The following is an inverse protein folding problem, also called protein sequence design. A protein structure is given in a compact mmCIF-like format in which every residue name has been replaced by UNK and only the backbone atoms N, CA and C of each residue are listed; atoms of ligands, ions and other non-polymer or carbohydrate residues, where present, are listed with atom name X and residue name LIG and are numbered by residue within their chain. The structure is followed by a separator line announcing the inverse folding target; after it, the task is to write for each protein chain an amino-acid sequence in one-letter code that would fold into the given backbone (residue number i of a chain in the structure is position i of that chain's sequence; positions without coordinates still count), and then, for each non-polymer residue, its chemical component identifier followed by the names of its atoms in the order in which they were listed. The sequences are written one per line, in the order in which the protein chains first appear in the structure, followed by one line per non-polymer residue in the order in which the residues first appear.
data_IF_305573943791
#
_entry.id   IF_305573943791
#
_cell.length_a   1.000
_cell.length_b   1.000
_cell.length_c   1.000
_cell.angle_alpha   90.00
_cell.angle_beta   90.00
_cell.angle_gamma   90.00
#
_symmetry.space_group_name_H-M   'P 1'
#
loop_
_entity.id
_entity.type
_entity.pdbx_description
1 polymer ?
#
# COMPACT_ATOMS: atom_id res chain seq x y z
N UNK A 1 -28.11 -35.05 15.75
CA UNK A 1 -27.54 -33.91 16.70
C UNK A 1 -26.06 -35.14 17.07
N UNK A 2 -25.05 -34.03 16.11
CA UNK A 2 -23.74 -34.72 15.98
C UNK A 2 -22.84 -33.57 16.48
N UNK A 3 -22.24 -34.00 18.02
CA UNK A 3 -21.50 -33.14 18.25
C UNK A 3 -20.37 -32.77 17.80
N UNK A 4 -19.81 -31.99 16.97
CA UNK A 4 -18.46 -31.73 16.28
C UNK A 4 -17.63 -31.19 17.55
N UNK A 5 -16.46 -32.62 17.37
CA UNK A 5 -15.89 -32.14 18.66
C UNK A 5 -14.32 -31.18 17.73
N UNK A 6 -14.63 -30.10 19.09
CA UNK A 6 -13.66 -28.40 18.94
C UNK A 6 -11.97 -29.77 18.88
N UNK A 7 -11.25 -29.19 17.55
CA UNK A 7 -9.85 -29.22 17.63
C UNK A 7 -9.59 -28.74 18.52
N UNK A 8 -9.04 -29.12 19.63
CA UNK A 8 -8.17 -28.48 20.51
C UNK A 8 -7.10 -27.86 20.08
N UNK A 9 -7.26 -26.44 20.12
CA UNK A 9 -5.94 -25.51 19.46
C UNK A 9 -5.07 -25.99 20.83
N UNK A 10 -3.97 -26.25 20.49
CA UNK A 10 -2.70 -26.47 21.03
C UNK A 10 -1.86 -24.84 21.49
N UNK A 11 -1.97 -24.59 22.34
CA UNK A 11 -0.83 -23.83 22.54
C UNK A 11 0.85 -24.38 22.24
N UNK A 12 1.37 -24.10 21.20
CA UNK A 12 2.53 -24.38 21.27
C UNK A 12 3.51 -23.46 22.44
N UNK A 13 4.81 -24.67 22.67
CA UNK A 13 5.56 -23.86 23.62
C UNK A 13 6.41 -23.34 23.26
N UNK A 14 7.79 -23.04 23.96
CA UNK A 14 8.82 -21.69 23.24
C UNK A 14 10.00 -22.36 23.00
N UNK A 15 10.02 -22.85 21.34
CA UNK A 15 10.98 -23.34 20.66
C UNK A 15 10.26 -24.03 19.23
N UNK A 16 10.68 -23.46 18.25
CA UNK A 16 9.91 -24.40 16.71
C UNK A 16 8.43 -23.86 16.40
N UNK A 17 8.06 -22.63 16.76
CA UNK A 17 6.33 -21.96 15.95
C UNK A 17 7.02 -21.07 15.22
N UNK A 18 5.92 -21.03 14.52
CA UNK A 18 5.68 -20.30 13.32
C UNK A 18 5.92 -18.45 14.36
N UNK A 19 7.32 -17.60 13.56
CA UNK A 19 7.10 -16.65 14.56
C UNK A 19 7.63 -14.85 13.44
N UNK A 20 7.60 -14.08 14.03
CA UNK A 20 7.84 -13.16 13.48
C UNK A 20 9.71 -13.28 14.05
N UNK A 21 10.24 -12.64 12.74
CA UNK A 21 11.72 -12.06 13.13
C UNK A 21 12.20 -10.66 12.77
N UNK A 22 13.30 -9.72 13.05
CA UNK A 22 13.45 -8.98 12.62
C UNK A 22 15.19 -8.35 12.34
N UNK A 23 15.41 -7.94 11.25
CA UNK A 23 16.74 -7.14 11.26
C UNK A 23 17.14 -6.01 11.14
N UNK A 24 17.46 -5.34 11.44
CA UNK A 24 18.50 -3.99 11.18
C UNK A 24 18.91 -4.51 9.54
N UNK A 25 19.09 -3.38 8.74
CA UNK A 25 20.04 -3.87 7.40
C UNK A 25 19.81 -1.96 7.43
N UNK A 26 20.94 -1.96 6.20
CA UNK A 26 21.53 -0.85 5.85
C UNK A 26 20.84 -0.15 4.68
N UNK A 27 19.96 1.08 5.00
CA UNK A 27 19.05 2.03 4.12
C UNK A 27 19.48 1.49 2.29
N UNK A 28 20.88 1.69 2.33
CA UNK A 28 21.25 2.20 0.81
C UNK A 28 21.56 0.76 0.07
N UNK A 29 22.39 0.18 1.03
CA UNK A 29 22.36 -1.60 0.33
C UNK A 29 21.99 -2.07 0.09
N UNK A 30 20.81 -2.05 1.01
CA UNK A 30 19.92 -3.85 1.48
C UNK A 30 21.03 -4.57 2.22
N UNK A 31 21.78 -4.34 2.64
CA UNK A 31 22.37 -5.32 3.60
C UNK A 31 22.43 -5.62 4.65
N UNK A 32 21.34 -6.69 5.35
CA UNK A 32 21.39 -6.76 6.47
C UNK A 32 22.55 -7.29 7.28
N UNK A 33 22.00 -6.88 8.63
CA UNK A 33 23.16 -6.96 9.70
C UNK A 33 22.26 -7.47 10.70
N UNK A 34 22.74 -6.89 12.40
CA UNK A 34 22.13 -7.87 13.65
C UNK A 34 20.58 -7.59 13.59
N UNK A 35 20.45 -8.78 14.22
CA UNK A 35 18.82 -9.03 14.49
C UNK A 35 18.66 -7.74 15.72
N UNK A 36 17.00 -7.89 15.77
CA UNK A 36 16.94 -6.59 16.79
C UNK A 36 15.46 -7.51 16.69
N UNK A 37 15.23 -7.21 18.40
CA UNK A 37 14.02 -7.67 19.41
C UNK A 37 13.06 -7.10 19.59
N UNK A 38 11.55 -6.85 18.76
CA UNK A 38 10.44 -5.91 18.44
C UNK A 38 9.47 -6.73 19.56
N UNK A 39 9.19 -6.32 20.86
CA UNK A 39 8.46 -6.92 21.16
C UNK A 39 6.75 -7.17 21.05
N UNK A 40 6.79 -5.79 20.77
CA UNK A 40 5.14 -5.62 20.09
C UNK A 40 5.46 -4.70 19.02
N UNK A 41 4.82 -5.04 17.93
CA UNK A 41 4.56 -4.19 16.53
C UNK A 41 2.82 -4.26 15.83
N UNK A 42 2.83 -3.28 15.24
CA UNK A 42 2.09 -3.44 14.47
C UNK A 42 2.65 -3.37 13.21
N UNK A 43 1.86 -3.53 11.97
CA UNK A 43 1.71 -3.39 10.33
C UNK A 43 0.78 -3.29 9.57
N UNK A 44 1.33 -2.60 8.76
CA UNK A 44 0.29 -2.49 7.53
C UNK A 44 0.92 -2.55 6.52
N UNK A 45 0.33 -2.97 4.86
CA UNK A 45 0.70 -2.66 3.93
C UNK A 45 -0.89 -2.39 2.75
N UNK A 46 -0.57 -1.49 1.47
CA UNK A 46 -1.94 -1.06 0.76
C UNK A 46 -1.39 -0.60 -0.58
N UNK A 47 -2.36 -1.36 -1.09
CA UNK A 47 -2.38 -0.71 -2.38
C UNK A 47 -2.11 1.04 -2.35
N UNK A 48 -3.04 1.64 -2.22
CA UNK A 48 -3.66 3.18 -1.80
C UNK A 48 -4.50 3.01 -0.16
N UNK A 49 -4.37 4.37 0.39
CA UNK A 49 -5.36 4.39 1.62
C UNK A 49 -6.73 3.57 1.21
N UNK A 50 -6.92 2.91 2.43
CA UNK A 50 -8.04 1.81 2.17
C UNK A 50 -9.26 1.58 2.71
N UNK A 51 -9.30 3.05 3.87
CA UNK A 51 -10.50 3.74 4.71
C UNK A 51 -11.78 3.85 3.77
N UNK A 52 -13.46 3.77 4.03
CA UNK A 52 -14.27 4.09 3.87
C UNK A 52 -14.25 5.57 4.00
N UNK A 53 -13.76 6.09 3.34
CA UNK A 53 -13.73 7.62 2.91
C UNK A 53 -14.60 7.77 1.48
N UNK A 54 -15.41 8.84 1.66
CA UNK A 54 -16.55 8.90 0.15
C UNK A 54 -15.11 10.01 -0.97
N UNK A 55 -14.16 9.24 -0.90
CA UNK A 55 -13.26 9.79 -2.08
C UNK A 55 -12.41 8.50 -2.31
N UNK A 56 -12.61 7.69 -3.32
CA UNK A 56 -12.00 6.88 -3.91
C UNK A 56 -10.63 7.62 -4.56
N UNK A 57 -9.65 8.05 -3.94
CA UNK A 57 -8.25 8.49 -4.79
C UNK A 57 -7.33 7.34 -4.96
N UNK A 58 -6.83 7.30 -5.52
CA UNK A 58 -5.55 6.25 -5.78
C UNK A 58 -4.32 6.72 -5.77
N UNK A 59 -4.32 6.42 -4.33
CA UNK A 59 -3.19 6.84 -3.53
C UNK A 59 -2.38 6.31 -3.73
N UNK A 60 -0.85 6.25 -2.62
CA UNK A 60 -0.07 5.72 -3.12
C UNK A 60 0.11 4.72 -2.24
N UNK A 61 0.61 2.98 -1.86
CA UNK A 61 0.60 2.21 -1.00
C UNK A 61 1.12 2.93 0.04
N UNK A 62 0.09 2.59 1.74
CA UNK A 62 1.16 3.08 2.61
C UNK A 62 1.59 1.66 3.44
N UNK A 63 2.75 1.87 3.35
CA UNK A 63 3.67 0.93 4.21
C UNK A 63 3.40 1.56 6.03
N UNK A 64 3.01 1.14 6.89
CA UNK A 64 2.71 1.74 8.60
C UNK A 64 3.42 0.87 9.15
N UNK A 65 4.89 0.86 9.56
CA UNK A 65 4.67 0.60 11.51
C UNK A 65 5.17 1.63 12.21
N UNK A 66 4.02 2.09 12.80
CA UNK A 66 4.19 3.38 13.89
C UNK A 66 4.46 2.75 15.46
N UNK A 67 5.59 3.64 15.70
CA UNK A 67 5.59 4.05 17.50
C UNK A 67 6.49 2.71 18.18
N UNK A 68 7.35 2.23 17.11
CA UNK A 68 8.36 0.89 17.44
C UNK A 68 9.38 1.58 18.78
N UNK A 69 8.59 1.16 20.05
CA UNK A 69 9.55 1.32 21.57
C UNK A 69 10.00 0.41 21.73
N UNK A 70 11.73 0.39 21.89
CA UNK A 70 12.32 -0.77 22.39
C UNK A 70 13.32 -0.59 23.34
N UNK A 71 13.35 -1.70 24.41
CA UNK A 71 14.66 -0.54 25.83
C UNK A 71 15.71 -1.04 25.07
N UNK A 72 16.62 -0.42 25.31
CA UNK A 72 18.54 -0.36 25.21
C UNK A 72 19.07 -1.57 25.01
N UNK A 73 18.16 -2.94 25.74
CA UNK A 73 18.45 -4.23 25.65
C UNK A 73 18.31 -4.63 24.78
N UNK A 74 17.44 -4.63 24.06
CA UNK A 74 16.74 -4.81 23.00
C UNK A 74 17.63 -4.86 21.46
N UNK A 75 18.28 -3.24 21.71
CA UNK A 75 19.00 -2.55 20.52
C UNK A 75 20.75 -3.37 20.49
N UNK A 76 21.28 -3.50 19.56
CA UNK A 76 22.45 -4.25 19.16
C UNK A 76 24.07 -3.11 19.79
N UNK A 77 25.09 -3.64 20.54
CA UNK A 77 25.65 -3.14 20.93
C UNK A 77 25.72 -2.59 22.23
N UNK A 78 27.38 -2.61 22.94
CA UNK A 78 27.18 -2.36 23.98
C UNK A 78 27.96 -0.55 24.64
N UNK A 79 28.16 0.24 23.51
CA UNK A 79 28.43 1.79 23.70
C UNK A 79 27.15 2.18 22.94
N UNK A 80 27.20 3.58 23.35
CA UNK A 80 26.67 4.53 22.94
C UNK A 80 26.67 4.88 21.54
N UNK A 81 28.04 4.63 21.46
CA UNK A 81 28.32 4.78 19.92
C UNK A 81 28.10 3.52 18.53
N UNK A 82 27.89 2.29 19.26
CA UNK A 82 27.47 1.15 18.59
C UNK A 82 25.78 1.42 18.41
N UNK A 83 25.11 1.66 19.37
CA UNK A 83 24.01 1.44 19.91
C UNK A 83 23.05 2.54 18.52
N UNK A 84 23.81 4.51 19.03
CA UNK A 84 23.39 4.68 17.40
C UNK A 84 24.20 4.74 16.38
N UNK A 85 25.01 3.80 15.77
CA UNK A 85 25.04 3.71 14.39
C UNK A 85 23.86 1.99 14.22
N UNK A 86 23.53 1.36 15.19
CA UNK A 86 22.78 0.47 15.07
C UNK A 86 21.01 1.36 14.72
N UNK A 87 21.09 2.06 14.90
CA UNK A 87 19.55 3.00 14.73
C UNK A 87 19.92 4.08 14.49
N UNK A 88 20.57 4.41 13.18
CA UNK A 88 20.76 5.62 12.94
C UNK A 88 19.65 6.21 12.02
N UNK A 89 19.18 7.25 12.50
CA UNK A 89 17.87 7.59 11.66
C UNK A 89 18.26 8.20 10.02
N UNK A 90 17.38 7.55 9.07
CA UNK A 90 18.02 7.62 7.93
C UNK A 90 18.86 6.80 6.94
N UNK A 91 20.00 6.53 8.01
CA UNK A 91 21.24 5.02 7.27
C UNK A 91 20.51 3.90 7.73
N UNK A 92 19.54 3.68 8.55
CA UNK A 92 19.46 1.87 8.99
C UNK A 92 17.96 1.95 8.90
N UNK A 93 17.63 0.91 8.49
CA UNK A 93 16.03 0.32 8.29
C UNK A 93 16.06 -0.69 8.87
N UNK A 94 14.60 -1.35 8.94
CA UNK A 94 14.50 -2.58 9.53
C UNK A 94 13.65 -3.36 8.53
N UNK A 95 13.41 -4.79 8.47
CA UNK A 95 13.09 -5.69 7.79
C UNK A 95 11.78 -6.31 8.90
N UNK A 96 10.67 -6.69 9.23
CA UNK A 96 10.35 -7.55 9.36
C UNK A 96 9.58 -9.10 8.52
N UNK A 97 10.13 -10.14 9.35
CA UNK A 97 9.71 -11.37 8.28
C UNK A 97 8.89 -12.12 9.24
N UNK A 98 8.47 -13.11 8.38
CA UNK A 98 7.20 -14.23 8.57
C UNK A 98 8.22 -15.79 8.67
N UNK A 99 8.61 -15.98 9.66
CA UNK A 99 8.99 -17.33 9.10
C UNK A 99 8.03 -18.83 9.76
N UNK A 100 7.63 -19.25 8.32
CA UNK A 100 6.59 -20.42 8.73
C UNK A 100 7.20 -21.75 9.66
N UNK A 101 6.20 -22.17 9.74
CA UNK A 101 6.66 -23.68 10.63
C UNK A 101 7.51 -24.38 9.96
N UNK A 102 8.42 -25.06 10.17
CA UNK A 102 9.54 -25.87 9.76
C UNK A 102 10.09 -25.37 8.67
N UNK A 103 10.16 -23.79 8.02
CA UNK A 103 11.19 -23.25 7.45
C UNK A 103 12.45 -23.74 8.27
N UNK A 104 13.65 -23.67 7.16
CA UNK A 104 15.07 -24.16 7.55
C UNK A 104 15.37 -22.57 8.64
N UNK A 105 16.19 -23.20 10.00
CA UNK A 105 16.30 -22.41 10.70
C UNK A 105 17.33 -21.56 10.25
N UNK A 106 18.34 -21.56 9.73
CA UNK A 106 19.18 -20.37 8.98
C UNK A 106 18.43 -19.60 8.05
N UNK A 107 17.23 -19.86 7.41
CA UNK A 107 16.27 -18.81 6.63
C UNK A 107 16.16 -17.53 7.48
N UNK A 108 16.37 -15.87 7.40
CA UNK A 108 15.80 -15.64 8.36
C UNK A 108 14.07 -15.13 8.51
N UNK A 109 13.63 -16.10 7.26
CA UNK A 109 12.04 -15.55 6.74
C UNK A 109 11.85 -15.02 5.48
N UNK A 110 10.43 -14.64 5.27
CA UNK A 110 9.71 -13.87 4.42
C UNK A 110 10.11 -12.73 4.50
N UNK A 111 10.37 -11.52 3.66
CA UNK A 111 10.28 -10.03 4.31
C UNK A 111 8.58 -9.60 4.25
N UNK A 112 8.22 -9.02 4.84
CA UNK A 112 6.65 -8.48 4.60
C UNK A 112 6.70 -7.22 4.63
N UNK A 113 7.13 -6.63 5.57
CA UNK A 113 7.29 -4.89 5.58
C UNK A 113 8.91 -4.52 5.75
N UNK A 114 9.07 -3.25 5.45
CA UNK A 114 10.50 -2.43 5.92
C UNK A 114 10.23 -1.29 5.80
N UNK A 115 10.76 -0.54 6.54
CA UNK A 115 11.55 0.82 6.47
C UNK A 115 12.40 1.19 6.95
N UNK A 116 12.57 2.72 6.56
CA UNK A 116 13.62 3.09 7.21
C UNK A 116 13.47 3.98 8.64
N UNK A 117 14.68 3.52 9.71
CA UNK A 117 14.13 4.45 10.68
C UNK A 117 14.17 5.77 10.54
N UNK A 118 13.17 6.87 11.16
CA UNK A 118 12.87 8.39 11.09
C UNK A 118 11.63 8.75 11.91
N UNK A 119 11.34 9.43 12.71
CA UNK A 119 12.33 10.12 13.55
C UNK A 119 12.69 9.25 14.85
N UNK A 120 13.62 9.46 15.33
CA UNK A 120 14.02 8.62 16.72
C UNK A 120 13.95 9.33 17.79
N UNK A 121 13.38 9.19 18.94
CA UNK A 121 13.70 9.43 20.45
C UNK A 121 13.73 8.87 21.29
N UNK A 122 15.12 9.00 22.10
CA UNK A 122 15.45 8.45 23.08
C UNK A 122 15.25 8.92 24.54
N UNK A 123 15.52 7.61 25.80
CA UNK A 123 15.03 8.33 26.60
C UNK A 123 16.18 7.37 27.27
N UNK A 124 15.88 7.65 29.08
CA UNK A 124 16.88 6.88 29.62
C UNK A 124 17.01 4.85 29.69
N UNK A 125 15.41 4.78 29.28
CA UNK A 125 15.29 3.14 29.33
C UNK A 125 15.32 2.49 28.09
N UNK A 126 14.75 3.41 26.94
CA UNK A 126 14.27 3.09 25.92
C UNK A 126 14.53 4.29 24.46
N UNK A 127 14.21 3.63 23.83
CA UNK A 127 14.07 4.70 22.74
C UNK A 127 12.51 4.20 21.93
N UNK A 128 12.45 4.83 21.05
CA UNK A 128 10.86 4.97 20.66
C UNK A 128 11.41 5.64 18.77
N UNK A 129 10.80 4.98 17.43
CA UNK A 129 11.20 5.21 16.52
C UNK A 129 9.83 5.03 15.73
N UNK A 130 9.65 5.80 14.35
CA UNK A 130 8.83 5.30 13.33
C UNK A 130 10.06 4.87 12.34
N UNK A 131 8.87 4.45 11.45
CA UNK A 131 9.48 3.69 9.65
C UNK A 131 8.99 4.42 8.95
N UNK A 132 9.91 4.87 8.00
CA UNK A 132 9.00 5.25 6.89
C UNK A 132 9.31 4.44 5.77
N UNK A 133 8.49 4.34 4.98
CA UNK A 133 8.29 3.33 3.89
C UNK A 133 9.33 3.71 3.08
N UNK A 134 9.22 2.75 1.74
CA UNK A 134 10.30 2.87 0.47
C UNK A 134 9.71 3.92 -0.15
N UNK A 135 8.10 4.23 -0.05
CA UNK A 135 7.81 4.99 -0.85
C UNK A 135 7.91 6.60 -0.23
N UNK A 136 7.57 6.88 1.12
CA UNK A 136 7.39 7.61 1.98
C UNK A 136 9.22 8.12 1.90
N UNK A 137 10.20 7.22 1.95
CA UNK A 137 11.71 7.70 1.77
C UNK A 137 11.46 8.37 0.39
N UNK A 138 11.18 8.32 -0.63
CA UNK A 138 11.14 8.61 -1.97
C UNK A 138 10.53 9.88 -1.74
N UNK A 139 9.63 10.45 -0.91
CA UNK A 139 8.85 11.83 -0.87
C UNK A 139 10.75 12.74 -0.29
N UNK A 140 11.65 12.41 0.17
CA UNK A 140 12.86 13.02 0.46
C UNK A 140 13.70 13.36 -0.95
N UNK A 141 13.07 12.38 -2.00
CA UNK A 141 13.70 12.54 -3.18
C UNK A 141 13.21 13.15 -4.51
N UNK A 142 14.20 13.99 -5.12
CA UNK A 142 13.89 14.49 -5.99
C UNK A 142 14.21 14.81 -7.43
N UNK A 143 12.74 14.17 -8.31
CA UNK A 143 13.20 14.15 -9.97
C UNK A 143 13.10 15.09 -10.58
N UNK A 144 15.03 15.53 -10.57
CA UNK A 144 15.70 16.53 -11.15
C UNK A 144 17.24 15.99 -12.24
N UNK A 145 17.70 16.02 -12.79
CA UNK A 145 18.45 15.52 -13.81
C UNK A 145 20.20 16.68 -12.79
N UNK A 146 20.93 15.78 -12.15
CA UNK A 146 22.44 15.76 -11.36
C UNK A 146 22.83 16.84 -12.07
N UNK A 147 22.93 18.08 -11.34
CA UNK A 147 24.13 18.78 -11.70
C UNK A 147 23.72 20.00 -12.35
N UNK A 148 22.29 20.00 -12.74
CA UNK A 148 21.44 20.93 -14.12
C UNK A 148 20.94 22.16 -13.33
N UNK A 149 20.42 21.80 -12.13
CA UNK A 149 19.59 22.83 -11.41
C UNK A 149 20.14 24.05 -11.07
N UNK A 150 19.47 25.58 -11.62
CA UNK A 150 20.10 26.88 -11.57
C UNK A 150 21.26 26.83 -12.37
N UNK A 151 21.48 26.09 -13.24
CA UNK A 151 22.52 26.47 -14.15
C UNK A 151 22.79 26.89 -15.30
N UNK A 152 21.08 27.23 -15.74
CA UNK A 152 21.07 28.40 -17.34
C UNK A 152 21.06 30.09 -16.67
N UNK A 153 20.96 30.84 -17.54
CA UNK A 153 21.01 31.88 -17.39
C UNK A 153 20.61 32.77 -16.42
N UNK A 154 21.04 33.77 -15.33
CA UNK A 154 20.97 34.00 -14.29
C UNK A 154 20.11 33.21 -13.16
N UNK A 155 20.54 32.04 -13.23
CA UNK A 155 20.76 31.11 -12.32
C UNK A 155 19.22 30.49 -12.20
N UNK A 156 18.92 30.33 -13.53
CA UNK A 156 17.68 29.68 -13.66
C UNK A 156 17.17 28.21 -14.16
N UNK A 157 16.52 27.23 -14.06
CA UNK A 157 16.11 26.03 -14.18
C UNK A 157 15.18 26.04 -15.75
N UNK A 158 15.11 26.98 -16.61
CA UNK A 158 14.11 26.54 -18.00
C UNK A 158 14.21 25.20 -18.84
N UNK A 159 15.01 24.28 -18.05
CA UNK A 159 15.00 22.80 -18.94
C UNK A 159 13.98 22.17 -18.32
N UNK A 160 13.24 21.30 -19.45
CA UNK A 160 12.44 20.05 -18.92
C UNK A 160 13.37 18.55 -18.98
N UNK A 161 12.31 17.79 -18.29
CA UNK A 161 12.52 16.27 -18.37
C UNK A 161 11.50 15.63 -18.81
N UNK A 162 11.83 14.86 -19.98
CA UNK A 162 10.53 14.85 -21.04
C UNK A 162 11.15 13.12 -21.15
N UNK A 163 10.01 11.88 -20.48
CA UNK A 163 10.33 10.34 -20.64
C UNK A 163 9.11 9.72 -21.01
N UNK A 164 9.24 8.85 -22.12
CA UNK A 164 8.16 8.28 -23.56
C UNK A 164 8.93 7.06 -22.54
N UNK A 165 7.48 6.10 -22.70
CA UNK A 165 7.33 5.18 -22.72
C UNK A 165 5.29 4.01 -21.94
N UNK A 166 5.62 2.97 -21.27
CA UNK A 166 4.26 2.95 -20.04
C UNK A 166 4.58 3.79 -19.03
N UNK A 167 3.36 3.57 -18.45
CA UNK A 167 3.22 4.40 -17.16
C UNK A 167 4.70 4.08 -15.92
N UNK A 168 4.77 2.44 -16.21
CA UNK A 168 5.35 1.62 -15.44
C UNK A 168 7.28 1.94 -15.82
N UNK A 169 7.44 1.95 -17.10
CA UNK A 169 8.61 2.67 -17.58
C UNK A 169 8.80 4.07 -16.62
N UNK A 170 7.71 4.86 -17.04
CA UNK A 170 8.07 6.52 -16.74
C UNK A 170 8.36 6.09 -15.19
N UNK A 171 7.60 5.48 -14.21
CA UNK A 171 7.38 5.74 -12.79
C UNK A 171 9.43 5.40 -12.47
N UNK A 172 9.37 3.74 -13.12
CA UNK A 172 11.15 3.65 -13.34
C UNK A 172 12.30 4.54 -13.95
N UNK A 173 11.97 5.62 -14.42
CA UNK A 173 12.80 6.37 -14.94
C UNK A 173 12.63 7.68 -13.42
N UNK A 174 11.45 8.04 -13.32
CA UNK A 174 11.23 8.66 -11.93
C UNK A 174 12.37 8.44 -10.79
N UNK A 175 11.94 7.04 -10.25
CA UNK A 175 12.45 6.69 -9.36
C UNK A 175 14.41 6.61 -9.52
N UNK A 176 14.52 6.37 -10.97
CA UNK A 176 15.94 6.38 -10.82
C UNK A 176 16.57 7.39 -10.82
N UNK A 177 15.76 8.72 -11.65
CA UNK A 177 16.39 9.92 -11.63
C UNK A 177 16.29 10.52 -10.21
N UNK A 178 15.60 9.92 -9.17
CA UNK A 178 15.57 10.87 -8.10
C UNK A 178 16.66 9.82 -7.22
N UNK A 179 17.06 8.31 -7.53
CA UNK A 179 17.72 7.74 -6.76
C UNK A 179 18.96 7.21 -7.63
N UNK A 180 19.65 6.26 -8.34
CA UNK A 180 20.56 5.95 -8.67
C UNK A 180 21.49 6.41 -9.79
N UNK A 181 20.55 7.63 -10.41
CA UNK A 181 21.35 9.35 -10.88
C UNK A 181 21.90 9.54 -10.34
N UNK A 182 22.28 9.91 -8.61
CA UNK A 182 22.55 10.95 -7.95
C UNK A 182 23.64 10.27 -7.10
N UNK A 183 24.73 10.56 -6.89
CA UNK A 183 25.68 10.14 -6.07
C UNK A 183 25.24 10.10 -4.65
N UNK A 184 25.17 9.10 -3.67
CA UNK A 184 25.22 8.32 -2.72
C UNK A 184 23.74 8.53 -2.94
N UNK A 185 22.75 8.49 -3.99
CA UNK A 185 21.56 8.34 -3.88
C UNK A 185 20.74 7.09 -4.18
N UNK A 186 21.56 5.67 -4.49
CA UNK A 186 20.64 4.93 -4.80
C UNK A 186 20.23 4.10 -3.53
N UNK A 187 19.27 3.39 -3.84
CA UNK A 187 18.41 2.68 -2.79
C UNK A 187 18.48 1.22 -3.21
N UNK A 188 17.86 0.12 -2.72
CA UNK A 188 18.10 -1.43 -3.10
C UNK A 188 16.59 -1.74 -3.28
N UNK A 189 16.21 -0.65 -4.91
CA UNK A 189 14.98 -0.83 -5.55
C UNK A 189 15.39 -1.43 -6.90
N UNK A 190 14.43 -2.53 -7.25
CA UNK A 190 14.76 -3.13 -8.65
C UNK A 190 13.90 -2.37 -9.36
N UNK A 191 13.88 -1.81 -10.62
CA UNK A 191 13.18 -1.37 -11.64
C UNK A 191 13.04 -2.50 -12.94
N UNK A 192 12.06 -3.15 -12.83
CA UNK A 192 11.79 -3.91 -13.82
C UNK A 192 11.36 -3.98 -15.11
N UNK A 193 10.58 -2.69 -15.28
CA UNK A 193 9.75 -2.14 -16.00
C UNK A 193 10.59 -1.01 -16.63
N UNK A 194 11.99 -0.76 -16.79
CA UNK A 194 13.16 0.35 -17.16
C UNK A 194 13.28 0.08 -18.56
N UNK A 195 12.79 1.01 -19.32
CA UNK A 195 12.79 1.60 -20.54
C UNK A 195 11.86 0.67 -21.62
N UNK A 196 11.21 0.40 -21.15
CA UNK A 196 9.62 -0.58 -21.55
C UNK A 196 9.16 0.82 -22.67
N UNK A 197 8.58 0.07 -23.69
CA UNK A 197 8.14 0.93 -24.74
C UNK A 197 6.66 1.13 -23.91
N UNK A 198 6.24 2.62 -24.92
CA UNK A 198 4.80 2.67 -24.98
C UNK A 198 4.11 4.20 -25.43
N UNK A 199 3.27 4.17 -25.19
CA UNK A 199 2.51 5.49 -26.50
C UNK A 199 2.42 6.94 -24.78
N UNK A 200 2.96 6.52 -23.72
CA UNK A 200 2.63 7.85 -23.18
C UNK A 200 4.33 8.65 -22.96
N UNK A 201 3.75 9.46 -22.56
CA UNK A 201 4.93 11.29 -22.38
C UNK A 201 4.42 11.71 -20.90
N UNK A 202 5.36 11.82 -20.57
CA UNK A 202 5.39 12.77 -19.19
C UNK A 202 6.20 13.62 -19.13
N UNK A 203 6.01 14.66 -19.34
CA UNK A 203 7.20 16.22 -19.09
C UNK A 203 7.21 16.85 -18.12
N UNK A 204 8.25 16.91 -17.13
CA UNK A 204 8.35 17.48 -15.90
C UNK A 204 9.42 18.94 -16.02
N UNK A 205 8.80 20.47 -15.42
CA UNK A 205 9.38 21.12 -15.91
C UNK A 205 10.67 21.43 -14.79
N UNK A 206 11.75 21.81 -14.79
CA UNK A 206 12.71 21.52 -13.37
C UNK A 206 12.77 22.69 -12.67
N UNK A 207 12.39 23.67 -12.99
CA UNK A 207 11.94 25.00 -12.05
C UNK A 207 10.83 24.61 -11.23
N UNK A 208 9.67 23.88 -11.52
CA UNK A 208 9.16 23.38 -10.93
C UNK A 208 9.16 22.43 -9.43
N UNK A 209 10.26 22.31 -8.97
CA UNK A 209 11.20 21.32 -8.15
C UNK A 209 10.29 21.30 -6.65
N UNK A 210 9.65 21.93 -6.41
CA UNK A 210 8.86 21.68 -4.98
C UNK A 210 7.46 20.99 -5.66
N UNK A 211 6.90 20.20 -6.48
CA UNK A 211 5.87 19.48 -7.11
C UNK A 211 7.09 18.61 -7.96
N UNK A 212 8.02 18.28 -7.40
CA UNK A 212 8.89 17.11 -8.15
C UNK A 212 9.68 16.08 -7.37
N UNK A 213 9.01 15.65 -6.02
CA UNK A 213 9.23 14.93 -4.81
C UNK A 213 8.90 13.61 -5.96
N UNK A 214 9.89 12.75 -5.65
CA UNK A 214 9.51 11.38 -6.51
C UNK A 214 8.52 10.69 -5.80
N UNK A 215 7.68 10.91 -4.93
CA UNK A 215 6.27 10.20 -4.07
C UNK A 215 5.43 11.10 -5.05
N UNK A 216 5.45 12.44 -5.10
CA UNK A 216 4.60 13.34 -5.47
C UNK A 216 4.22 13.24 -7.18
N UNK A 217 5.68 12.90 -8.02
CA UNK A 217 5.64 12.25 -8.96
C UNK A 217 4.96 10.96 -9.59
N UNK A 218 5.19 9.89 -8.62
CA UNK A 218 4.97 8.47 -8.78
C UNK A 218 2.79 9.04 -7.85
N UNK A 219 2.55 9.31 -6.91
CA UNK A 219 0.89 9.46 -6.74
C UNK A 219 0.26 10.55 -8.24
N UNK A 220 0.80 11.49 -8.59
CA UNK A 220 0.46 12.10 -9.96
C UNK A 220 -0.01 11.53 -11.15
N UNK A 221 1.52 10.01 -11.41
CA UNK A 221 1.16 9.36 -11.97
C UNK A 221 -0.06 8.21 -12.11
N UNK A 222 -0.30 7.54 -10.39
CA UNK A 222 -0.97 6.84 -10.20
C UNK A 222 -2.39 7.37 -10.21
N UNK A 223 -2.81 8.69 -10.56
CA UNK A 223 -4.11 9.57 -9.86
C UNK A 223 -4.28 9.96 -11.16
N UNK A 224 -3.55 9.87 -12.64
CA UNK A 224 -4.12 10.48 -14.09
C UNK A 224 -5.24 9.58 -14.49
N UNK A 225 -5.93 9.80 -15.63
CA UNK A 225 -7.24 9.12 -16.13
C UNK A 225 -6.42 7.54 -16.44
N UNK A 226 -6.74 6.33 -16.17
CA UNK A 226 -6.17 5.04 -16.15
C UNK A 226 -4.69 5.03 -15.65
N UNK A 227 -4.74 5.42 -14.52
CA UNK A 227 -3.17 5.62 -14.07
C UNK A 227 -2.86 4.26 -13.65
N UNK A 228 -1.87 3.73 -13.46
CA UNK A 228 -1.65 2.35 -12.73
C UNK A 228 -1.34 2.34 -11.72
N UNK A 229 -1.62 0.84 -10.88
CA UNK A 229 -1.32 1.07 -9.38
C UNK A 229 -0.01 0.49 -9.23
N UNK A 230 0.91 1.12 -8.19
CA UNK A 230 2.27 0.85 -7.65
C UNK A 230 2.32 0.28 -6.50
N UNK A 231 3.56 -0.69 -6.24
CA UNK A 231 3.76 -1.16 -4.75
C UNK A 231 5.17 -1.61 -5.01
N UNK A 232 5.89 -1.33 -4.12
CA UNK A 232 6.95 -2.16 -3.35
C UNK A 232 6.71 -3.30 -2.73
N UNK A 233 7.22 -4.44 -3.08
CA UNK A 233 7.47 -5.71 -2.72
C UNK A 233 8.82 -5.95 -1.65
N UNK A 234 8.99 -6.20 -0.28
CA UNK A 234 10.29 -6.32 0.22
C UNK A 234 10.31 -7.91 -0.69
N UNK A 235 11.51 -7.98 -0.82
CA UNK A 235 12.02 -9.84 -0.56
C UNK A 235 13.49 -9.86 -0.47
N UNK A 236 14.17 -10.78 0.49
CA UNK A 236 15.42 -11.47 -0.01
C UNK A 236 16.23 -12.25 -1.51
N UNK A 237 17.14 -11.02 -1.82
CA UNK A 237 17.83 -11.34 -3.15
C UNK A 237 18.73 -12.31 -3.49
N UNK A 238 19.33 -12.60 -1.42
CA UNK A 238 20.08 -13.28 -1.33
C UNK A 238 20.27 -14.12 0.14
N UNK A 239 20.66 -14.37 0.68
CA UNK A 239 20.97 -14.60 2.08
C UNK A 239 21.27 -13.73 3.39
N UNK A 240 21.94 -11.97 2.46
CA UNK A 240 22.31 -11.55 3.14
C UNK A 240 21.25 -9.77 2.44
N UNK A 241 21.01 -9.67 1.41
CA UNK A 241 20.33 -8.26 1.11
C UNK A 241 18.72 -8.43 1.17
N UNK A 242 18.35 -7.69 1.67
CA UNK A 242 16.64 -7.45 0.99
C UNK A 242 16.83 -5.83 0.35
N UNK A 243 15.34 -6.93 -1.07
CA UNK A 243 15.67 -5.15 -1.67
C UNK A 243 14.07 -5.47 -1.89
N UNK A 244 13.99 -4.43 -2.73
CA UNK A 244 12.21 -4.06 -3.30
C UNK A 244 12.29 -4.07 -4.59
N UNK A 245 11.17 -4.75 -4.67
CA UNK A 245 10.20 -5.13 -6.35
C UNK A 245 9.67 -4.13 -6.71
N UNK A 246 9.97 -3.09 -7.11
CA UNK A 246 8.98 -2.26 -7.73
C UNK A 246 7.81 -2.88 -8.84
N UNK A 247 6.50 -3.18 -9.05
CA UNK A 247 5.64 -3.55 -9.12
C UNK A 247 4.37 -2.65 -9.26
N UNK A 248 4.23 -2.77 -11.24
CA UNK A 248 3.40 -1.65 -11.75
C UNK A 248 2.46 -2.40 -12.49
N UNK A 249 0.83 -2.05 -12.69
CA UNK A 249 0.14 -2.30 -13.10
C UNK A 249 0.66 -2.01 -14.99
N UNK A 250 0.00 -2.34 -16.08
CA UNK A 250 0.17 -2.08 -16.93
C UNK A 250 -0.57 -1.19 -17.92
N UNK A 251 -0.01 -0.56 -19.02
CA UNK A 251 -1.04 0.34 -19.61
C UNK A 251 -2.70 -0.33 -20.43
N UNK A 252 -2.36 -1.42 -20.54
CA UNK A 252 -3.60 -2.27 -20.94
C UNK A 252 -4.51 -3.09 -19.33
N UNK A 253 -4.08 -2.58 -18.21
CA UNK A 253 -4.93 -3.18 -17.51
C UNK A 253 -3.47 -2.32 -15.99
N UNK A 254 -4.92 -1.38 -15.32
CA UNK A 254 -4.54 -0.39 -14.16
C UNK A 254 -4.61 -0.78 -13.04
N UNK A 255 -4.78 -2.34 -13.41
CA UNK A 255 -4.55 -2.93 -11.54
C UNK A 255 -3.27 -3.88 -11.35
N UNK A 256 -3.16 -3.94 -10.40
CA UNK A 256 -1.55 -5.20 -10.25
C UNK A 256 -1.67 -6.05 -10.85
N UNK A 257 -1.06 -7.15 -11.81
CA UNK A 257 -1.37 -8.19 -12.13
C UNK A 257 -1.59 -9.00 -11.18
N UNK A 258 -1.84 -10.40 -11.15
CA UNK A 258 -1.36 -12.09 -9.97
C UNK A 258 -1.83 -13.01 -11.01
N UNK A 259 -0.10 -13.62 -10.60
CA UNK A 259 0.38 -15.11 -11.33
C UNK A 259 -1.19 -16.21 -10.94
N UNK A 260 -1.91 -16.50 -9.20
CA UNK A 260 -2.42 -17.46 -8.83
C UNK A 260 -3.88 -16.49 -8.31
N UNK A 261 -4.99 -17.07 -8.41
CA UNK A 261 -6.21 -16.66 -7.78
C UNK A 261 -6.22 -17.38 -6.43
N UNK A 262 -6.45 -16.08 -5.18
CA UNK A 262 -6.32 -16.75 -4.08
C UNK A 262 -7.82 -16.75 -3.92
N UNK A 263 -8.40 -17.93 -2.70
CA UNK A 263 -9.41 -18.29 -2.47
C UNK A 263 -9.84 -17.91 -0.46
N UNK A 264 -10.83 -17.19 -0.28
CA UNK A 264 -11.12 -17.64 0.89
C UNK A 264 -12.74 -18.08 1.42
N UNK A 265 -12.95 -19.25 2.46
CA UNK A 265 -14.25 -19.40 2.52
C UNK A 265 -14.87 -18.52 4.25
N UNK A 266 -16.33 -18.24 3.86
CA UNK A 266 -16.36 -18.09 5.39
C UNK A 266 -18.03 -18.19 5.24
N UNK A 267 -18.15 -18.90 6.49
CA UNK A 267 -19.45 -19.57 6.90
C UNK A 267 -19.82 -20.00 8.60
N UNK A 268 -20.65 -19.94 9.01
CA UNK A 268 -20.99 -19.94 10.29
C UNK A 268 -20.37 -21.73 11.09
N UNK A 269 -19.13 -21.30 11.69
CA UNK A 269 -18.83 -22.11 11.98
C UNK A 269 -17.39 -22.90 11.96
N UNK A 270 -16.76 -22.10 10.64
CA UNK A 270 -15.71 -22.65 10.00
C UNK A 270 -15.53 -21.75 9.01
N UNK A 271 -14.44 -22.55 8.19
CA UNK A 271 -13.98 -22.01 7.16
C UNK A 271 -12.71 -21.17 7.32
N UNK A 272 -12.50 -20.23 6.12
CA UNK A 272 -10.43 -20.25 6.43
C UNK A 272 -10.29 -18.71 7.15
N UNK A 273 -11.28 -17.69 7.36
CA UNK A 273 -11.79 -16.69 7.55
C UNK A 273 -12.96 -16.90 9.02
N UNK A 274 -12.16 -15.51 10.00
CA UNK A 274 -12.99 -14.96 11.17
C UNK A 274 -13.44 -13.59 11.08
N UNK A 275 -14.10 -13.23 11.60
CA UNK A 275 -14.60 -11.95 12.23
C UNK A 275 -15.32 -10.89 10.70
N UNK A 276 -15.73 -11.85 9.25
CA UNK A 276 -16.09 -11.39 8.46
C UNK A 276 -17.30 -10.27 8.96
N UNK A 277 -17.01 -8.92 8.24
CA UNK A 277 -17.19 -7.58 8.84
C UNK A 277 -18.08 -7.30 7.08
N UNK A 278 -19.23 -6.55 6.91
CA UNK A 278 -19.48 -6.20 5.82
C UNK A 278 -19.84 -4.50 6.22
N UNK A 279 -19.62 -3.66 5.53
CA UNK A 279 -19.43 -2.39 6.05
C UNK A 279 -20.62 -1.89 4.88
N UNK A 280 -21.27 -1.07 4.90
CA UNK A 280 -22.14 -0.40 3.49
C UNK A 280 -22.49 1.16 3.74
N UNK A 281 -22.36 1.18 2.51
CA UNK A 281 -22.31 3.19 2.45
C UNK A 281 -23.80 3.25 1.66
N UNK A 282 -24.41 4.10 1.72
CA UNK A 282 -26.14 4.95 0.74
C UNK A 282 -25.10 5.47 -0.51
N UNK A 283 -25.75 5.66 -1.43
CA UNK A 283 -25.44 5.89 -2.54
C UNK A 283 -25.68 7.67 -2.70
N UNK A 284 -24.91 7.94 -3.71
CA UNK A 284 -24.58 9.58 -4.23
C UNK A 284 -25.20 9.77 -5.09
N UNK A 285 -25.93 10.90 -5.55
CA UNK A 285 -27.09 11.07 -6.96
C UNK A 285 -26.57 12.16 -7.41
N UNK A 286 -25.98 13.52 -6.37
CA UNK A 286 -24.93 14.41 -7.38
C UNK A 286 -23.97 14.63 -6.30
N UNK A 287 -22.82 15.10 -7.11
CA UNK A 287 -21.65 15.52 -6.73
C UNK A 287 -21.42 16.85 -7.99
N UNK A 288 -21.41 17.75 -6.92
CA UNK A 288 -20.70 19.25 -7.43
C UNK A 288 -19.04 19.33 -6.86
N UNK A 289 -18.59 19.65 -8.03
CA UNK A 289 -17.00 19.74 -8.10
C UNK A 289 -16.57 20.58 -8.33
N UNK A 290 -15.51 22.07 -7.57
CA UNK A 290 -14.79 23.09 -7.88
C UNK A 290 -13.79 22.80 -8.58
N UNK A 291 -13.12 23.45 -9.50
CA UNK A 291 -12.12 23.57 -9.95
C UNK A 291 -11.00 24.31 -10.01
N UNK A 292 -10.08 25.04 -10.76
CA UNK A 292 -8.94 26.13 -10.51
C UNK A 292 -10.24 27.61 -10.48
N UNK A 293 -9.47 28.67 -9.98
CA UNK A 293 -9.92 29.74 -10.00
C UNK A 293 -10.07 29.95 -8.50
N UNK A 294 -10.58 31.85 -8.57
CA UNK A 294 -10.21 32.59 -7.20
C UNK A 294 -12.05 33.45 -6.96
N UNK A 295 -12.29 32.96 -6.05
CA UNK A 295 -14.07 33.59 -5.78
C UNK A 295 -15.07 33.36 -6.72
N UNK A 296 -15.60 34.23 -7.44
CA UNK A 296 -16.65 33.68 -8.63
C UNK A 296 -16.07 33.78 -9.49
N UNK A 297 -14.64 33.27 -9.78
CA UNK A 297 -14.06 32.84 -11.26
C UNK A 297 -14.24 31.50 -11.12
N UNK A 298 -14.06 31.01 -9.84
CA UNK A 298 -13.95 29.23 -9.31
C UNK A 298 -15.03 28.51 -10.60
N UNK A 299 -13.89 27.41 -11.24
CA UNK A 299 -14.73 26.50 -12.38
C UNK A 299 -15.51 25.47 -11.28
N UNK A 300 -16.66 25.39 -11.93
CA UNK A 300 -18.15 24.57 -11.24
C UNK A 300 -18.73 23.83 -12.05
N UNK A 301 -19.01 22.40 -11.81
CA UNK A 301 -19.49 21.25 -12.74
C UNK A 301 -20.48 20.66 -11.87
N UNK A 302 -21.54 19.88 -12.44
CA UNK A 302 -22.80 19.37 -11.62
C UNK A 302 -22.66 17.95 -12.39
N UNK A 303 -22.16 16.43 -11.49
CA UNK A 303 -22.97 15.54 -12.34
C UNK A 303 -23.98 15.09 -11.56
N UNK A 304 -25.36 14.44 -11.85
CA UNK A 304 -26.14 13.81 -11.44
C UNK A 304 -26.56 12.54 -11.82
N UNK A 305 -26.97 11.71 -11.01
CA UNK A 305 -27.82 10.16 -11.48
C UNK A 305 -29.18 10.08 -10.39
N UNK A 306 -30.42 10.25 -11.21
CA UNK A 306 -31.63 10.21 -10.56
C UNK A 306 -32.56 9.13 -10.12
N UNK A 307 -31.61 7.84 -10.82
CA UNK A 307 -32.61 6.82 -11.28
C UNK A 307 -32.96 6.01 -9.46
N UNK A 308 -32.14 5.94 -8.94
CA UNK A 308 -32.51 5.68 -7.76
C UNK A 308 -33.80 6.68 -6.94
N UNK A 309 -33.51 7.82 -6.97
CA UNK A 309 -34.57 8.68 -6.51
C UNK A 309 -35.84 9.45 -6.88
N UNK A 310 -36.08 8.22 -8.32
CA UNK A 310 -37.23 8.42 -8.97
C UNK A 310 -38.39 6.66 -9.10
N UNK A 311 -37.55 5.93 -8.09
CA UNK A 311 -38.08 4.44 -8.54
C UNK A 311 -38.79 4.58 -7.59
N UNK A 312 -39.68 3.45 -7.06
CA UNK A 312 -41.56 3.06 -6.42
C UNK A 312 -40.98 3.12 -4.97
N UNK A 313 -39.90 3.08 -4.41
CA UNK A 313 -39.15 2.99 -3.04
C UNK A 313 -38.32 3.96 -3.03
N UNK A 314 -38.36 5.38 -3.30
CA UNK A 314 -36.93 5.66 -3.88
C UNK A 314 -36.03 6.16 -2.52
N UNK A 315 -34.58 6.14 -2.73
CA UNK A 315 -33.57 6.50 -2.29
C UNK A 315 -33.96 7.77 -1.66
N UNK A 316 -33.35 8.45 -0.48
CA UNK A 316 -33.26 9.65 0.08
C UNK A 316 -31.90 10.62 -0.82
N UNK A 317 -32.11 11.72 -1.51
CA UNK A 317 -31.66 12.31 -2.38
C UNK A 317 -29.91 12.59 -1.41
N UNK A 318 -28.76 12.04 -1.46
CA UNK A 318 -27.81 12.57 -0.94
C UNK A 318 -26.45 12.95 -2.09
N UNK A 319 -26.26 13.92 -1.71
CA UNK A 319 -25.37 15.16 -2.61
C UNK A 319 -23.73 14.96 -1.84
N UNK A 320 -22.72 14.96 -2.53
CA UNK A 320 -21.13 15.50 -2.25
C UNK A 320 -20.57 16.68 -2.84
N UNK A 321 -19.95 17.40 -2.13
CA UNK A 321 -18.93 18.25 -2.67
C UNK A 321 -17.36 18.27 -2.76
N UNK A 322 -16.88 18.45 -3.36
CA UNK A 322 -15.42 18.32 -4.19
C UNK A 322 -14.79 19.14 -4.69
N UNK A 323 -13.45 19.22 -4.58
CA UNK A 323 -12.58 20.41 -5.18
C UNK A 323 -11.47 19.92 -5.96
N UNK A 324 -10.86 20.05 -7.19
CA UNK A 324 -9.65 20.14 -7.24
C UNK A 324 -8.80 21.29 -7.95
N UNK A 325 -8.09 22.07 -7.46
CA UNK A 325 -7.41 22.83 -7.78
C UNK A 325 -6.84 23.41 -9.22
N UNK A 326 -6.26 22.06 -9.24
CA UNK A 326 -5.17 21.90 -10.59
C UNK A 326 -5.83 21.43 -11.58
N UNK A 327 -7.22 21.75 -11.93
CA UNK A 327 -7.93 21.11 -12.81
C UNK A 327 -8.63 22.54 -13.08
N UNK A 328 -7.99 23.00 -14.08
CA UNK A 328 -8.32 24.15 -14.76
C UNK A 328 -9.03 24.29 -16.51
N UNK A 329 -9.76 23.14 -16.83
CA UNK A 329 -10.17 22.64 -17.67
C UNK A 329 -11.63 22.46 -17.26
N UNK A 330 -12.81 22.54 -17.88
CA UNK A 330 -14.24 22.34 -17.67
C UNK A 330 -14.56 20.82 -17.99
N UNK A 331 -14.13 19.91 -19.48
CA UNK A 331 -14.09 19.35 -19.75
C UNK A 331 -13.74 17.67 -18.75
N UNK A 332 -12.40 18.48 -17.96
CA UNK A 332 -11.30 17.39 -17.07
C UNK A 332 -12.44 17.89 -15.75
N UNK A 333 -12.65 18.85 -15.47
CA UNK A 333 -13.34 18.81 -13.91
C UNK A 333 -14.54 18.09 -14.23
N UNK A 334 -15.29 17.86 -15.35
CA UNK A 334 -16.87 17.19 -15.85
C UNK A 334 -16.18 15.97 -15.65
N UNK A 335 -15.42 15.27 -16.07
CA UNK A 335 -14.95 13.87 -16.34
C UNK A 335 -14.90 13.38 -14.77
N UNK A 336 -13.78 14.44 -13.80
CA UNK A 336 -13.76 14.16 -12.88
C UNK A 336 -14.78 13.76 -11.82
N UNK A 337 -16.02 14.55 -11.84
CA UNK A 337 -16.97 14.91 -11.46
C UNK A 337 -17.94 13.62 -11.45
N UNK A 338 -17.99 13.09 -12.85
CA UNK A 338 -19.04 11.69 -13.25
C UNK A 338 -18.35 10.40 -13.16
N UNK A 339 -17.10 10.89 -12.94
CA UNK A 339 -16.30 9.42 -12.40
C UNK A 339 -16.67 9.38 -10.52
N UNK A 340 -16.42 10.15 -10.03
CA UNK A 340 -16.81 10.54 -8.58
C UNK A 340 -18.64 10.10 -8.38
N UNK A 341 -19.31 10.19 -9.45
CA UNK A 341 -20.59 9.91 -9.23
C UNK A 341 -20.70 8.58 -9.67
N UNK A 342 -20.17 8.13 -10.65
CA UNK A 342 -20.44 6.77 -11.20
C UNK A 342 -19.91 5.71 -9.85
N UNK A 343 -18.91 6.36 -9.00
CA UNK A 343 -18.33 5.01 -8.13
C UNK A 343 -19.08 5.33 -6.71
N UNK A 344 -20.17 6.03 -7.04
CA UNK A 344 -20.68 6.03 -5.71
C UNK A 344 -22.24 6.32 -6.09
N UNK A 345 -22.66 5.93 -6.84
CA UNK A 345 -24.48 5.85 -8.01
C UNK A 345 -25.06 5.29 -7.46
N UNK A 346 -24.38 4.23 -6.59
CA UNK A 346 -25.55 2.79 -5.98
C UNK A 346 -24.64 2.62 -5.05
N UNK A 347 -25.75 1.92 -4.35
CA UNK A 347 -25.37 1.23 -2.30
C UNK A 347 -24.05 0.47 -2.86
N UNK A 348 -23.24 0.76 -1.71
CA UNK A 348 -21.62 0.28 -1.95
C UNK A 348 -21.34 -0.49 -0.53
N UNK A 349 -20.95 -2.06 -0.42
CA UNK A 349 -20.74 -2.69 0.28
C UNK A 349 -18.76 -3.14 0.39
N UNK A 350 -18.11 -2.76 1.51
CA UNK A 350 -16.82 -3.01 1.74
C UNK A 350 -16.88 -4.31 2.72
N UNK A 351 -16.30 -5.69 2.62
CA UNK A 351 -15.99 -6.20 3.20
C UNK A 351 -14.59 -6.71 3.68
N UNK A 352 -14.27 -6.76 5.04
CA UNK A 352 -12.91 -7.38 6.09
C UNK A 352 -13.30 -8.20 6.90
N UNK A 353 -12.32 -8.82 7.40
CA UNK A 353 -11.90 -10.38 7.57
C UNK A 353 -11.00 -10.37 8.51
N UNK A 354 -10.45 -11.54 9.30
CA UNK A 354 -9.22 -12.09 9.90
C UNK A 354 -9.20 -13.20 9.27
N UNK A 355 -7.60 -13.16 9.04
CA UNK A 355 -6.74 -14.60 8.58
C UNK A 355 -6.06 -15.31 9.97
N UNK A 356 -5.48 -15.98 10.01
CA UNK A 356 -4.73 -16.99 10.84
C UNK A 356 -3.71 -17.75 10.00
N UNK A 357 -2.32 -16.72 9.44
CA UNK A 357 -1.53 -17.26 8.53
C UNK A 357 -0.40 -18.99 9.47
N UNK A 358 -0.69 -19.20 10.81
CA UNK A 358 -0.75 -20.23 11.23
C UNK A 358 -1.34 -21.52 10.73
N UNK A 359 -3.03 -20.93 10.03
CA UNK A 359 -3.95 -22.48 9.79
C UNK A 359 -3.22 -22.96 8.65
N UNK A 360 -2.93 -24.38 8.79
CA UNK A 360 -2.32 -25.52 7.85
C UNK A 360 -3.38 -26.32 7.83
N UNK A 361 -3.15 -26.72 6.41
CA UNK A 361 -4.71 -28.35 6.00
C UNK A 361 -3.57 -29.33 6.72
N UNK A 362 -4.67 -30.38 6.32
CA UNK A 362 -4.51 -32.10 6.69
C UNK A 362 -3.03 -32.35 6.19
N UNK A 363 -2.15 -31.79 5.73
CA UNK A 363 -0.82 -31.84 5.43
C UNK A 363 0.21 -31.25 6.05
N UNK A 364 -0.27 -30.25 6.93
CA UNK A 364 0.53 -29.49 7.44
C UNK A 364 0.86 -28.19 6.91
N UNK A 365 0.57 -28.46 5.20
CA UNK A 365 0.67 -27.04 4.37
C UNK A 365 0.26 -26.05 4.94
N UNK A 366 0.58 -24.67 5.28
CA UNK A 366 -0.31 -23.06 4.97
C UNK A 366 -0.93 -23.05 4.09
N UNK A 367 -2.27 -22.76 4.90
CA UNK A 367 -3.44 -22.37 3.67
C UNK A 367 -3.50 -21.31 3.46
N UNK A 368 -2.61 -20.43 3.65
CA UNK A 368 -2.28 -18.67 3.46
C UNK A 368 -1.03 -18.33 3.65
N UNK A 369 -0.07 -18.30 3.23
CA UNK A 369 1.49 -18.74 3.70
C UNK A 369 1.37 -16.88 3.38
N UNK A 370 1.81 -15.99 4.65
CA UNK A 370 1.79 -14.43 4.15
C UNK A 370 3.16 -14.54 3.54
N UNK A 371 2.91 -14.10 2.35
CA UNK A 371 4.08 -13.16 1.03
C UNK A 371 3.74 -13.61 -0.10
N UNK A 372 2.97 -14.59 0.08
CA UNK A 372 2.07 -15.19 -0.60
C UNK A 372 1.18 -14.72 -1.94
N UNK A 373 0.57 -13.50 -1.08
CA UNK A 373 -0.94 -12.77 -1.90
C UNK A 373 0.00 -11.11 -0.99
N UNK A 374 -0.97 -10.03 -1.62
CA UNK A 374 -0.12 -8.91 -1.36
C UNK A 374 -1.70 -8.18 -1.66
N UNK A 375 -1.73 -7.21 -1.46
CA UNK A 375 -2.32 -6.05 -1.68
C UNK A 375 -2.47 -5.83 -3.32
N UNK A 376 -3.60 -5.55 -3.79
CA UNK A 376 -3.76 -5.62 -5.18
C UNK A 376 -4.16 -6.74 -5.76
N UNK A 377 -4.30 -7.56 -5.32
CA UNK A 377 -4.58 -8.73 -5.57
C UNK A 377 -5.71 -9.11 -5.62
N UNK A 378 -6.49 -9.90 -6.65
CA UNK A 378 -8.06 -10.72 -6.48
C UNK A 378 -8.13 -11.70 -5.63
N UNK A 379 -9.04 -12.21 -5.11
CA UNK A 379 -9.80 -12.82 -4.00
C UNK A 379 -10.78 -13.33 -4.58
N UNK A 380 -11.41 -14.75 -4.73
CA UNK A 380 -12.59 -15.20 -4.57
C UNK A 380 -12.80 -15.37 -3.18
N UNK A 381 -13.90 -14.67 -2.45
CA UNK A 381 -14.16 -14.75 -1.28
C UNK A 381 -15.81 -15.61 -1.38
N UNK A 382 -15.89 -16.81 -0.71
CA UNK A 382 -17.39 -17.44 -0.95
C UNK A 382 -17.80 -17.38 0.17
N UNK A 383 -18.84 -16.24 0.56
CA UNK A 383 -19.63 -16.42 1.49
C UNK A 383 -20.75 -17.57 1.64
N UNK A 384 -21.20 -17.71 2.49
CA UNK A 384 -22.24 -18.78 2.96
C UNK A 384 -23.05 -18.19 4.07
N UNK A 385 -24.38 -17.73 4.25
CA UNK A 385 -25.36 -18.16 5.25
C UNK A 385 -24.90 -16.67 6.09
N UNK A 386 -24.56 -16.07 5.77
CA UNK A 386 -24.58 -14.15 6.15
C UNK A 386 -25.74 -13.49 6.39
N UNK A 387 -26.23 -13.21 7.54
CA UNK A 387 -27.76 -12.75 7.55
C UNK A 387 -27.57 -11.76 6.50
N UNK A 388 -27.37 -10.52 6.43
CA UNK A 388 -27.74 -9.73 5.16
C UNK A 388 -27.18 -9.69 4.16
N UNK A 389 -26.47 -11.29 3.99
CA UNK A 389 -25.74 -10.74 2.60
C UNK A 389 -26.36 -12.22 1.35
N UNK A 390 -26.11 -12.28 0.38
CA UNK A 390 -26.88 -13.34 -0.07
C UNK A 390 -25.22 -14.67 -0.95
N UNK A 391 -25.68 -15.39 -0.45
CA UNK A 391 -24.34 -16.97 -0.46
C UNK A 391 -24.41 -16.90 -2.30
N UNK A 392 -22.76 -16.73 -1.95
CA UNK A 392 -22.11 -16.87 -3.10
C UNK A 392 -20.79 -16.53 -3.15
N UNK A 393 -20.19 -16.35 -4.12
CA UNK A 393 -18.75 -16.33 -4.75
C UNK A 393 -18.62 -14.81 -5.03
N UNK A 394 -17.44 -14.02 -4.60
CA UNK A 394 -17.32 -12.66 -4.72
C UNK A 394 -15.72 -12.37 -4.86
N UNK A 395 -15.94 -12.02 -6.23
CA UNK A 395 -14.47 -11.46 -6.62
C UNK A 395 -14.30 -10.23 -5.89
N UNK A 396 -13.10 -9.93 -5.02
CA UNK A 396 -12.59 -8.87 -4.20
C UNK A 396 -11.19 -8.88 -4.49
N UNK A 397 -11.00 -7.39 -5.01
CA UNK A 397 -9.63 -6.89 -4.91
C UNK A 397 -9.24 -6.68 -3.44
N UNK A 398 -8.10 -7.07 -2.88
CA UNK A 398 -7.29 -6.99 -1.33
C UNK A 398 -6.89 -5.22 -1.60
N UNK A 399 -7.49 -4.68 -0.48
CA UNK A 399 -6.79 -2.93 -0.52
C UNK A 399 -5.60 -3.00 0.41
N UNK A 400 -5.91 -3.87 1.95
CA UNK A 400 -4.78 -3.51 2.72
C UNK A 400 -4.94 -4.92 3.25
N UNK A 401 -3.66 -5.39 4.31
CA UNK A 401 -3.38 -6.14 5.01
C UNK A 401 -2.98 -5.69 5.98
N UNK A 402 -2.93 -6.11 7.51
CA UNK A 402 -2.50 -5.33 8.74
C UNK A 402 -2.78 -6.42 9.72
N UNK A 403 -1.35 -6.10 10.50
CA UNK A 403 -1.61 -7.42 11.68
C UNK A 403 -0.68 -6.46 12.93
N UNK A 404 -0.23 -7.56 13.63
CA UNK A 404 0.42 -7.49 14.89
C UNK A 404 1.72 -8.61 14.83
N UNK A 405 2.08 -8.83 16.17
CA UNK A 405 3.53 -9.45 16.61
C UNK A 405 2.67 -11.04 16.70
N UNK A 406 1.41 -10.80 15.86
CA UNK A 406 0.44 -12.32 15.98
C UNK A 406 0.63 -13.12 14.56
N UNK A 407 -0.10 -14.21 14.78
CA UNK A 407 -0.41 -14.71 13.37
C UNK A 407 -1.62 -14.23 12.48
N UNK A 408 -2.25 -13.37 13.50
CA UNK A 408 -3.58 -12.85 12.66
C UNK A 408 -3.28 -12.03 11.75
N UNK A 409 -3.87 -12.01 10.92
CA UNK A 409 -3.95 -11.11 9.61
C UNK A 409 -5.30 -10.19 9.54
N UNK A 410 -5.43 -8.83 9.53
CA UNK A 410 -6.76 -8.21 9.18
C UNK A 410 -6.44 -8.06 7.38
N UNK A 411 -7.47 -8.71 6.79
CA UNK A 411 -7.51 -8.45 5.06
C UNK A 411 -8.64 -7.00 4.87
N UNK A 412 -8.76 -6.43 4.39
CA UNK A 412 -9.43 -5.11 4.38
C UNK A 412 -9.95 -4.97 2.29
N UNK A 413 -11.15 -5.38 1.50
CA UNK A 413 -11.13 -5.37 0.20
C UNK A 413 -11.70 -4.29 0.08
N UNK A 414 -11.76 -4.09 -1.41
CA UNK A 414 -12.28 -2.84 -1.84
C UNK A 414 -13.37 -2.86 -2.07
N UNK A 415 -13.98 -1.45 -2.15
CA UNK A 415 -15.70 -0.88 -2.08
C UNK A 415 -16.19 -1.75 -3.40
N UNK A 416 -17.07 -2.23 -3.49
CA UNK A 416 -17.99 -2.70 -4.69
C UNK A 416 -19.40 -2.29 -4.52
N UNK A 417 -20.12 -2.68 -5.18
CA UNK A 417 -21.78 -2.70 -5.78
C UNK A 417 -22.09 -3.24 -4.29
N UNK A 418 -23.15 -3.05 -3.55
CA UNK A 418 -23.76 -3.94 -2.59
C UNK A 418 -24.70 -4.83 -4.14
N UNK A 419 -24.83 -6.16 -3.37
CA UNK A 419 -25.69 -7.07 -4.69
C UNK A 419 -27.71 -7.29 -4.16
N UNK A 420 -27.79 -6.21 -3.47
CA UNK A 420 -29.07 -6.45 -2.78
C UNK A 420 -29.87 -5.21 -3.19
N UNK A 421 -29.33 -4.48 -3.49
CA UNK A 421 -30.20 -3.24 -3.58
C UNK A 421 -31.26 -2.94 -4.89
#
# INVERSE_FOLDING_TARGET
MVVARRAQRHRLGPGDGMTWTHYLYDTTTGLLGSPIDLPAFQWSVSVSDSTLSTTRDKGVGEDDVSGLKVPWSAVPGSTPAARNAALMAGKRSIVSMWRPAGADPSSPGIPIVTGCIEPRTDTWNDTSFSLLSTMQQLAYRIVVPEGRFGMDEGGTSRSSITVNGSYRAIACEAIRLATSAKPGGALPIDLPYAGEDGTRTRTWATWNVQNLSCLDVLTKLSNVQAGPDMQFRPYLADAQHVRQRFVAASDGDVYLGQDVMHSLRAFPGGGDVDDLTITRAAPIQRVYMTGAGTDEATLCTLAEDRTLIEMMDPWPLRESAKSDTDLDNIPLLTAHATATLNANSRPLMQASCTIDIADEDASGSPLHPLGSFWPGELFTVSISSYPSLPDGDYLMRLMQMKGDETSTVKLVFDIMDDPIY
#
